data_IF_773006288330
#
_entry.id   IF_773006288330
#
_cell.length_a   1.000
_cell.length_b   1.000
_cell.length_c   1.000
_cell.angle_alpha   90.00
_cell.angle_beta   90.00
_cell.angle_gamma   90.00
#
_symmetry.space_group_name_H-M   'P 1'
#
loop_
_entity.id
_entity.type
_entity.pdbx_description
1 polymer ?
#
# COMPACT_ATOMS: atom_id res chain seq x y z
N UNK A 1 -8.94 16.40 -1.48
CA UNK A 1 -6.95 16.88 -1.02
C UNK A 1 -7.02 15.47 0.19
N UNK A 2 -6.20 14.25 -0.24
CA UNK A 2 -5.67 13.54 0.38
C UNK A 2 -4.32 13.17 0.02
N UNK A 3 -3.14 13.25 1.77
CA UNK A 3 -1.83 13.54 1.71
C UNK A 3 -1.48 14.58 1.89
N UNK A 4 -1.07 14.69 3.24
CA UNK A 4 0.01 15.59 3.41
C UNK A 4 1.13 15.10 2.95
N UNK A 5 1.84 16.65 2.54
CA UNK A 5 3.41 16.76 1.92
C UNK A 5 4.42 15.63 2.97
N UNK A 6 4.77 15.03 2.84
CA UNK A 6 5.80 13.75 3.28
C UNK A 6 7.29 15.02 2.98
N UNK A 7 7.54 15.93 4.08
CA UNK A 7 8.62 16.69 3.96
C UNK A 7 10.09 16.09 3.46
N UNK A 8 10.96 16.38 2.93
CA UNK A 8 12.34 15.71 2.77
C UNK A 8 12.92 15.00 4.11
N UNK A 9 12.99 15.65 5.33
CA UNK A 9 13.34 15.29 6.46
C UNK A 9 12.03 14.00 6.64
N UNK A 10 11.03 13.99 6.96
CA UNK A 10 10.19 12.97 7.22
C UNK A 10 10.54 11.89 6.32
N UNK A 11 10.69 11.57 4.98
CA UNK A 11 11.00 11.08 3.94
C UNK A 11 12.21 10.11 4.70
N UNK A 12 13.11 10.98 4.52
CA UNK A 12 14.52 10.50 4.84
C UNK A 12 14.72 9.96 6.25
N UNK A 13 13.71 9.95 7.42
CA UNK A 13 13.57 9.49 8.57
C UNK A 13 12.83 8.04 8.59
N UNK A 14 12.02 8.07 7.68
CA UNK A 14 11.29 6.85 7.55
C UNK A 14 11.99 6.01 6.51
N UNK A 15 12.55 6.39 5.66
CA UNK A 15 13.79 5.65 4.90
C UNK A 15 15.03 4.66 5.93
N UNK A 16 15.55 5.24 6.89
CA UNK A 16 16.47 4.88 7.77
C UNK A 16 16.05 4.09 8.72
N UNK A 17 14.63 4.20 9.68
CA UNK A 17 14.03 3.17 10.21
C UNK A 17 13.58 2.09 9.77
N UNK A 18 13.21 1.91 8.30
CA UNK A 18 12.91 0.70 7.46
C UNK A 18 14.40 -0.21 7.33
N UNK A 19 15.23 0.88 6.62
CA UNK A 19 16.27 0.31 6.23
C UNK A 19 17.27 -0.62 7.35
N UNK A 20 16.94 -0.09 8.61
CA UNK A 20 17.44 -1.39 9.83
C UNK A 20 16.80 -2.43 10.08
N UNK A 21 15.71 -2.45 9.37
CA UNK A 21 14.54 -3.89 9.43
C UNK A 21 14.76 -4.64 8.71
N UNK A 22 15.80 -4.57 7.53
CA UNK A 22 15.58 -5.44 6.10
C UNK A 22 17.15 -6.61 6.17
N UNK A 23 17.16 -7.41 7.10
CA UNK A 23 17.96 -8.50 6.68
C UNK A 23 17.84 -9.28 5.41
N UNK A 24 16.63 -9.44 4.70
CA UNK A 24 16.36 -9.94 3.72
C UNK A 24 16.49 -9.35 2.48
N UNK A 25 17.17 -9.52 1.69
CA UNK A 25 16.91 -8.93 -0.01
C UNK A 25 15.51 -9.12 -0.49
N UNK A 26 14.83 -9.22 -0.13
CA UNK A 26 13.40 -9.82 -0.62
C UNK A 26 12.59 -8.74 0.02
N UNK A 27 13.05 -8.34 1.27
CA UNK A 27 12.26 -7.59 2.10
C UNK A 27 11.83 -6.36 1.50
N UNK A 28 13.61 -5.68 1.33
CA UNK A 28 14.14 -4.62 0.53
C UNK A 28 13.92 -4.69 -0.83
N UNK A 29 13.61 -5.36 -1.99
CA UNK A 29 13.13 -5.14 -2.76
C UNK A 29 11.54 -4.76 -2.77
N UNK A 30 10.71 -5.25 -1.99
CA UNK A 30 9.60 -5.42 -1.49
C UNK A 30 9.64 -4.16 -0.98
N UNK A 31 9.92 -3.51 0.12
CA UNK A 31 10.21 -1.66 0.49
C UNK A 31 10.32 -0.94 -0.49
N UNK A 32 11.67 -1.11 -1.41
CA UNK A 32 11.41 -0.11 -2.67
C UNK A 32 10.76 -0.32 -3.49
N UNK A 33 10.00 -1.59 -4.01
CA UNK A 33 8.78 -1.66 -4.77
C UNK A 33 7.26 -0.84 -4.54
N UNK A 34 7.20 -0.64 -2.80
CA UNK A 34 6.44 -0.23 -2.33
C UNK A 34 6.42 1.39 -1.76
N UNK A 35 8.20 2.03 -1.83
CA UNK A 35 8.43 3.25 -1.87
C UNK A 35 8.16 3.98 -3.21
N UNK A 36 8.63 3.40 -3.92
CA UNK A 36 8.94 3.81 -5.48
C UNK A 36 7.51 3.77 -6.22
N UNK A 37 6.31 2.90 -5.62
CA UNK A 37 4.98 2.78 -6.54
C UNK A 37 4.96 2.08 -7.73
N UNK A 38 6.09 0.75 -7.63
CA UNK A 38 6.34 -0.01 -8.93
C UNK A 38 5.32 -0.70 -9.16
N UNK A 39 3.98 -0.98 -8.81
CA UNK A 39 3.21 -1.38 -8.93
C UNK A 39 2.14 -1.15 -9.61
N UNK A 40 1.71 -0.94 -11.37
CA UNK A 40 1.06 -0.33 -11.62
C UNK A 40 -0.45 -0.54 -11.74
N UNK A 41 -1.38 -0.14 -11.31
CA UNK A 41 -2.65 -0.63 -11.52
C UNK A 41 -3.78 -0.53 -12.30
N UNK A 42 -4.83 -1.77 -12.22
CA UNK A 42 -5.52 -1.79 -13.80
C UNK A 42 -5.64 -0.53 -14.45
N UNK A 43 -5.93 0.59 -13.92
CA UNK A 43 -6.32 1.54 -14.58
C UNK A 43 -5.01 2.17 -15.51
N UNK A 44 -3.67 2.32 -14.90
CA UNK A 44 -2.72 2.71 -15.43
C UNK A 44 -2.40 1.83 -16.65
N UNK A 45 -2.43 0.86 -16.34
CA UNK A 45 -1.86 -1.20 -17.36
C UNK A 45 -3.13 -0.33 -18.44
N UNK A 46 -4.27 -0.21 -18.55
CA UNK A 46 -5.46 -0.33 -19.58
C UNK A 46 -4.80 1.33 -20.49
N UNK A 47 -4.45 2.34 -20.21
CA UNK A 47 -4.02 3.24 -20.57
C UNK A 47 -2.50 2.93 -21.45
N UNK A 48 -2.17 2.45 -21.07
CA UNK A 48 -0.45 1.69 -21.90
C UNK A 48 -1.15 0.61 -23.01
N UNK A 49 -2.13 -0.49 -22.60
CA UNK A 49 -2.10 -1.52 -22.94
C UNK A 49 -3.70 -1.32 -23.76
N UNK A 50 -4.01 -1.01 -24.98
CA UNK A 50 -5.84 -1.10 -25.36
C UNK A 50 -6.39 -2.63 -25.11
N UNK A 51 -5.71 -3.54 -24.53
CA UNK A 51 -6.70 -4.72 -24.69
C UNK A 51 -6.52 -4.99 -22.82
N UNK A 52 -6.00 -4.39 -22.35
CA UNK A 52 -6.36 -4.83 -20.96
C UNK A 52 -7.28 -3.96 -20.37
N UNK A 53 -7.84 -4.42 -19.17
CA UNK A 53 -8.88 -4.01 -18.63
C UNK A 53 -8.48 -2.97 -17.77
N UNK A 54 -9.65 -2.21 -17.28
CA UNK A 54 -9.32 -1.09 -16.12
C UNK A 54 -9.96 -1.24 -14.61
N UNK A 55 -10.38 -2.84 -14.43
CA UNK A 55 -11.01 -3.40 -13.59
C UNK A 55 -10.27 -4.04 -12.62
N UNK A 56 -10.52 -3.38 -11.31
CA UNK A 56 -10.22 -4.39 -9.71
C UNK A 56 -9.81 -5.74 -10.64
N UNK A 57 -8.90 -5.86 -10.29
CA UNK A 57 -8.29 -7.64 -10.37
C UNK A 57 -8.78 -8.53 -9.13
N UNK A 58 -9.25 -7.52 -7.93
CA UNK A 58 -10.17 -8.57 -6.97
C UNK A 58 -11.74 -8.78 -7.16
N UNK A 59 -12.22 -7.86 -7.82
CA UNK A 59 -13.86 -7.42 -7.66
C UNK A 59 -14.26 -7.05 -8.74
N UNK A 60 -13.37 -6.97 -10.02
CA UNK A 60 -13.65 -6.99 -11.46
C UNK A 60 -14.97 -6.24 -11.65
N UNK A 61 -15.62 -5.48 -10.88
CA UNK A 61 -16.72 -4.46 -11.22
C UNK A 61 -16.40 -3.20 -11.48
N UNK A 62 -14.97 -2.09 -10.25
CA UNK A 62 -15.12 -1.04 -10.32
C UNK A 62 -14.08 -0.74 -10.72
N UNK A 63 -13.06 0.50 -11.30
CA UNK A 63 -11.76 0.82 -11.81
C UNK A 63 -10.71 0.47 -11.09
N UNK A 64 -9.87 -0.18 -10.54
CA UNK A 64 -8.37 -0.51 -10.10
C UNK A 64 -8.04 0.56 -10.21
N UNK A 65 -7.86 1.49 -9.78
CA UNK A 65 -6.82 3.13 -9.29
C UNK A 65 -6.01 2.21 -8.13
N UNK A 66 -5.14 3.36 -7.79
CA UNK A 66 -4.11 2.82 -6.65
C UNK A 66 -4.98 2.95 -5.70
N UNK A 67 -5.45 3.98 -4.95
CA UNK A 67 -6.61 4.21 -3.58
C UNK A 67 -7.20 2.86 -3.72
N UNK A 68 -8.20 2.50 -4.75
CA UNK A 68 -8.93 1.20 -5.02
C UNK A 68 -8.52 0.20 -4.36
N UNK A 69 -7.24 0.02 -5.22
CA UNK A 69 -6.36 -1.51 -4.88
C UNK A 69 -6.01 -1.94 -3.90
N UNK A 70 -5.01 -0.74 -2.97
CA UNK A 70 -4.91 -0.81 -1.59
C UNK A 70 -5.76 -0.65 -0.40
N UNK A 71 -6.96 0.41 -0.95
CA UNK A 71 -7.27 1.10 0.60
C UNK A 71 -9.26 0.76 0.50
N UNK A 72 -9.43 0.68 -0.76
CA UNK A 72 -11.18 0.95 -0.24
C UNK A 72 -11.96 -0.55 -1.53
N UNK A 73 -10.88 -1.29 -1.71
CA UNK A 73 -11.22 -2.55 -2.10
C UNK A 73 -11.89 -3.59 -0.94
N UNK A 74 -12.58 -4.07 -1.16
CA UNK A 74 -13.29 -4.91 -0.29
C UNK A 74 -12.64 -5.92 0.53
N UNK A 75 -12.08 -6.84 -0.46
CA UNK A 75 -10.60 -7.52 -0.08
C UNK A 75 -9.22 -7.26 0.17
N UNK A 76 -9.08 -5.84 -0.11
CA UNK A 76 -8.08 -5.10 0.36
C UNK A 76 -8.49 -4.69 2.28
N UNK A 77 -9.79 -4.50 2.41
CA UNK A 77 -9.85 -3.87 3.59
C UNK A 77 -9.69 -4.93 4.28
N UNK A 78 -10.88 -6.07 4.23
CA UNK A 78 -10.46 -7.95 5.00
C UNK A 78 -9.28 -7.89 5.29
N UNK A 79 -8.51 -7.87 3.97
CA UNK A 79 -6.44 -8.72 4.70
C UNK A 79 -5.80 -7.29 5.54
N UNK A 80 -6.49 -6.00 5.71
CA UNK A 80 -5.63 -4.92 6.37
C UNK A 80 -6.60 -5.26 8.13
N UNK A 81 -7.65 -5.38 8.02
CA UNK A 81 -8.17 -5.44 8.94
C UNK A 81 -7.67 -6.76 10.32
N UNK A 82 -7.38 -8.09 9.22
CA UNK A 82 -6.72 -9.20 9.54
C UNK A 82 -5.63 -8.35 10.32
N UNK A 83 -4.78 -8.30 9.44
CA UNK A 83 -3.33 -7.64 9.72
C UNK A 83 -3.24 -6.79 11.29
N UNK A 84 -4.33 -5.21 11.03
CA UNK A 84 -4.57 -4.70 12.29
C UNK A 84 -4.78 -5.33 13.40
N UNK A 85 -6.09 -6.60 13.44
CA UNK A 85 -6.40 -7.06 14.87
C UNK A 85 -5.58 -7.92 15.24
N UNK A 86 -4.41 -8.80 14.49
CA UNK A 86 -3.62 -9.46 14.61
C UNK A 86 -1.84 -9.02 15.35
N UNK A 87 -2.13 -7.48 14.86
CA UNK A 87 -0.95 -6.39 15.30
C UNK A 87 -1.37 -6.37 16.87
N UNK A 88 -2.30 -5.46 17.09
CA UNK A 88 -3.16 -5.58 18.49
C UNK A 88 -3.23 -6.35 19.41
N UNK A 89 -3.50 -7.90 18.65
CA UNK A 89 -3.14 -8.71 20.08
C UNK A 89 -1.79 -9.26 20.32
N UNK A 90 -0.80 -8.97 19.30
CA UNK A 90 0.21 -8.85 19.47
C UNK A 90 0.72 -8.15 20.64
N UNK A 91 0.69 -6.85 19.93
CA UNK A 91 1.58 -5.32 21.04
C UNK A 91 0.64 -5.42 22.30
N UNK A 92 -0.73 -6.03 22.28
CA UNK A 92 -1.79 -5.71 23.81
C UNK A 92 -1.88 -3.99 23.45
N UNK A 93 -1.96 -3.56 22.62
CA UNK A 93 -2.05 -1.83 22.62
C UNK A 93 -3.15 -1.44 21.44
N UNK A 94 -3.96 -0.61 21.06
CA UNK A 94 -4.88 -0.20 20.78
C UNK A 94 -4.12 0.50 19.53
N UNK A 95 -4.36 0.35 17.48
CA UNK A 95 -3.52 1.14 16.94
C UNK A 95 -4.09 1.64 16.00
N UNK A 96 -3.96 3.00 16.01
CA UNK A 96 -5.22 3.73 14.92
C UNK A 96 -4.80 3.61 13.57
N UNK A 97 -6.10 2.74 12.92
CA UNK A 97 -5.78 2.26 11.55
C UNK A 97 -6.32 3.51 10.83
N UNK A 98 -5.24 4.15 10.25
CA UNK A 98 -5.50 5.15 9.34
C UNK A 98 -4.88 5.00 7.87
N UNK A 99 -5.47 5.12 7.00
CA UNK A 99 -5.02 4.87 5.53
C UNK A 99 -4.23 5.72 5.19
N UNK A 100 -3.93 7.32 5.53
CA UNK A 100 -3.37 8.17 5.08
C UNK A 100 -1.80 7.86 5.58
N UNK A 101 -1.75 7.22 6.66
CA UNK A 101 0.10 7.48 7.99
C UNK A 101 0.84 6.26 7.27
N UNK A 102 0.31 5.19 6.28
CA UNK A 102 1.31 4.26 5.35
C UNK A 102 1.38 4.40 3.93
#
# INVERSE_FOLDING_TARGET
NFGHGIDLEQWQKLWLQNYKMAMSTAYTENLYKMFYRWHLPPTRIARMFKDKSNKCWKFHQIPGSYYHMWWTCSEAKRYWTRIHTWLENMTKRHIDFKPELL
#
